data_IF_164098768197
#
_entry.id   IF_164098768197
#
_cell.length_a   1.000
_cell.length_b   1.000
_cell.length_c   1.000
_cell.angle_alpha   90.00
_cell.angle_beta   90.00
_cell.angle_gamma   90.00
#
_symmetry.space_group_name_H-M   'P 1'
#
loop_
_entity.id
_entity.type
_entity.pdbx_description
1 polymer ?
#
# COMPACT_ATOMS: atom_id res chain seq x y z
N UNK A 1 21.60 -20.93 4.05
CA UNK A 1 20.92 -20.30 5.20
C UNK A 1 22.30 -19.66 5.44
N UNK A 2 21.71 -17.98 5.78
CA UNK A 2 22.80 -16.94 6.22
C UNK A 2 23.93 -17.49 7.36
N UNK A 3 22.35 -17.69 8.54
CA UNK A 3 23.22 -17.97 9.98
C UNK A 3 24.39 -19.18 9.42
N UNK A 4 23.99 -20.23 9.06
CA UNK A 4 25.07 -21.95 8.93
C UNK A 4 26.12 -21.38 8.15
N UNK A 5 26.12 -19.85 6.86
CA UNK A 5 27.28 -19.80 6.32
C UNK A 5 27.87 -18.32 7.58
N UNK A 6 27.62 -17.76 8.41
CA UNK A 6 28.21 -17.33 9.55
C UNK A 6 28.61 -17.60 10.40
N UNK A 7 28.36 -19.09 10.52
CA UNK A 7 29.04 -20.08 12.05
C UNK A 7 30.09 -20.92 10.92
N UNK A 8 29.68 -21.51 9.65
CA UNK A 8 30.73 -22.14 9.27
C UNK A 8 32.16 -21.11 9.01
N UNK A 9 32.21 -20.01 8.63
CA UNK A 9 33.22 -18.69 8.87
C UNK A 9 33.46 -18.73 9.74
N UNK A 10 33.07 -19.25 11.11
CA UNK A 10 33.63 -19.18 12.51
C UNK A 10 34.04 -19.97 13.15
N UNK A 11 33.77 -21.83 12.40
CA UNK A 11 34.46 -22.75 12.84
C UNK A 11 32.75 -23.42 13.26
N UNK A 12 32.01 -22.71 14.16
CA UNK A 12 30.90 -23.63 14.78
C UNK A 12 29.97 -24.54 14.15
N UNK A 13 30.14 -24.45 12.82
CA UNK A 13 29.68 -25.50 12.07
C UNK A 13 30.18 -26.30 11.11
N UNK A 14 30.31 -27.33 10.72
CA UNK A 14 30.95 -27.97 9.55
C UNK A 14 30.41 -27.78 8.30
N UNK A 15 29.12 -27.00 8.02
CA UNK A 15 28.78 -26.97 6.32
C UNK A 15 27.13 -26.71 6.77
N UNK A 16 26.16 -26.22 6.07
CA UNK A 16 25.03 -26.16 6.06
C UNK A 16 24.47 -27.11 5.40
N UNK A 17 23.71 -27.98 6.17
CA UNK A 17 22.82 -28.78 6.26
C UNK A 17 22.02 -28.92 5.25
N UNK A 18 21.24 -27.84 5.44
CA UNK A 18 20.19 -27.83 4.15
C UNK A 18 20.80 -27.80 2.38
N UNK A 19 22.28 -27.34 2.48
CA UNK A 19 22.93 -27.98 1.09
C UNK A 19 22.18 -28.78 0.53
N UNK A 20 21.70 -28.40 -0.86
CA UNK A 20 21.10 -29.49 -1.82
C UNK A 20 19.16 -29.85 -1.11
N UNK A 21 18.63 -29.11 -0.04
CA UNK A 21 17.19 -28.53 0.00
C UNK A 21 16.71 -28.08 -1.18
N UNK A 22 16.00 -28.73 -2.04
CA UNK A 22 15.12 -27.48 -3.12
C UNK A 22 14.08 -26.47 -1.93
N UNK A 23 14.59 -25.12 -1.74
CA UNK A 23 13.42 -23.90 -1.06
C UNK A 23 12.08 -24.58 -1.78
N UNK A 24 11.05 -24.50 -0.76
CA UNK A 24 9.93 -24.30 -1.22
C UNK A 24 9.44 -23.18 -2.10
N UNK A 25 8.78 -23.19 -3.45
CA UNK A 25 8.37 -21.92 -4.13
C UNK A 25 7.64 -21.18 -3.96
N UNK A 26 6.97 -20.15 -3.22
CA UNK A 26 5.75 -19.43 -3.00
C UNK A 26 5.47 -18.70 -4.35
N UNK A 27 4.34 -19.16 -4.59
CA UNK A 27 3.57 -18.33 -5.54
C UNK A 27 2.82 -16.49 -4.78
N UNK A 28 3.36 -15.91 -5.25
CA UNK A 28 3.26 -14.29 -5.38
C UNK A 28 1.69 -14.16 -5.41
N UNK A 29 0.53 -13.93 -4.62
CA UNK A 29 -0.48 -13.38 -4.90
C UNK A 29 -0.52 -11.94 -6.26
N UNK A 30 -1.62 -12.54 -6.75
CA UNK A 30 -1.74 -11.71 -7.79
C UNK A 30 -3.37 -10.76 -8.35
N UNK A 31 -3.90 -10.93 -7.61
CA UNK A 31 -5.25 -10.87 -7.53
C UNK A 31 -5.35 -8.93 -7.61
N UNK A 32 -5.82 -8.36 -8.68
CA UNK A 32 -6.47 -7.19 -9.07
C UNK A 32 -7.63 -6.94 -8.07
N UNK A 33 -7.87 -5.63 -7.28
CA UNK A 33 -9.15 -5.07 -6.62
C UNK A 33 -9.78 -4.56 -7.38
N UNK A 34 -10.90 -4.66 -7.37
CA UNK A 34 -11.79 -4.07 -8.79
C UNK A 34 -12.54 -2.99 -7.72
N UNK A 35 -12.66 -2.11 -8.88
CA UNK A 35 -13.34 -0.55 -8.34
C UNK A 35 -14.79 -0.82 -7.57
N UNK A 36 -15.32 -1.64 -7.64
CA UNK A 36 -16.35 -2.36 -6.89
C UNK A 36 -16.28 -2.46 -5.33
N UNK A 37 -15.58 -3.65 -5.46
CA UNK A 37 -14.97 -3.85 -4.14
C UNK A 37 -14.11 -3.33 -3.55
N UNK A 38 -13.37 -1.89 -4.01
CA UNK A 38 -12.95 -0.88 -3.14
C UNK A 38 -13.78 0.18 -2.91
N UNK A 39 -14.87 0.44 -3.10
CA UNK A 39 -15.97 1.18 -3.41
C UNK A 39 -16.54 0.90 -2.50
N UNK A 40 -16.90 -0.33 -2.41
CA UNK A 40 -18.01 -0.92 -1.19
C UNK A 40 -17.20 -0.83 0.19
N UNK A 41 -16.01 -1.01 -0.04
CA UNK A 41 -15.26 -1.55 1.67
C UNK A 41 -15.23 0.35 1.98
N UNK A 42 -14.64 1.15 0.81
CA UNK A 42 -14.84 2.36 0.94
C UNK A 42 -15.94 2.79 1.82
N UNK A 43 -17.08 2.56 1.88
CA UNK A 43 -18.50 3.08 1.57
C UNK A 43 -18.41 2.82 3.17
N UNK A 44 -18.58 1.76 3.78
CA UNK A 44 -18.76 1.16 5.31
C UNK A 44 -17.46 1.73 5.92
N UNK A 45 -16.18 1.78 5.53
CA UNK A 45 -14.98 2.17 6.30
C UNK A 45 -15.42 3.37 6.93
N UNK A 46 -14.60 3.69 8.35
CA UNK A 46 -14.56 4.35 9.32
C UNK A 46 -13.30 5.37 8.21
N UNK A 47 -13.73 7.19 8.69
CA UNK A 47 -12.47 8.08 8.37
C UNK A 47 -11.22 7.93 8.13
N UNK A 48 -10.85 7.24 9.08
CA UNK A 48 -9.34 6.75 9.26
C UNK A 48 -8.73 5.98 8.42
N UNK A 49 -9.76 4.94 8.07
CA UNK A 49 -9.90 4.17 6.81
C UNK A 49 -9.85 4.51 6.06
N UNK A 50 -10.76 5.24 5.54
CA UNK A 50 -11.09 5.72 3.98
C UNK A 50 -9.82 6.71 3.54
N UNK A 51 -9.37 7.98 4.80
CA UNK A 51 -8.23 8.41 4.49
C UNK A 51 -6.97 7.56 3.68
N UNK A 52 -7.06 6.60 4.86
CA UNK A 52 -5.86 5.84 4.77
C UNK A 52 -5.79 4.89 3.20
N UNK A 53 -7.25 4.38 2.79
CA UNK A 53 -7.03 3.55 1.06
C UNK A 53 -7.04 4.53 0.23
N UNK A 54 -7.61 5.66 0.49
CA UNK A 54 -6.85 6.87 -0.86
C UNK A 54 -5.78 7.18 -0.71
N UNK A 55 -4.79 7.20 0.26
CA UNK A 55 -3.56 7.88 0.33
C UNK A 55 -2.70 6.56 -0.11
N UNK A 56 -3.32 5.31 0.17
CA UNK A 56 -2.16 4.11 -0.23
C UNK A 56 -2.76 3.70 -1.99
N UNK A 57 -4.21 4.11 -2.36
CA UNK A 57 -4.33 4.09 -3.81
C UNK A 57 -3.41 4.79 -4.37
N UNK A 58 -4.12 6.31 -4.69
CA UNK A 58 -3.59 7.29 -5.35
C UNK A 58 -1.50 7.69 -4.95
N UNK A 59 -1.08 7.34 -4.12
CA UNK A 59 0.17 7.25 -3.92
C UNK A 59 1.07 6.42 -4.05
N UNK A 60 0.59 5.16 -4.55
CA UNK A 60 1.19 3.83 -4.30
C UNK A 60 1.96 3.91 -3.44
N UNK A 61 1.47 3.88 -2.15
CA UNK A 61 2.25 4.16 -0.62
C UNK A 61 2.27 2.85 0.14
N UNK A 62 3.14 2.45 0.57
CA UNK A 62 2.89 0.89 1.24
C UNK A 62 2.57 1.64 3.00
N UNK A 63 1.69 0.82 3.26
CA UNK A 63 0.68 0.78 4.65
C UNK A 63 1.68 1.42 5.91
N UNK A 64 3.34 1.48 5.99
CA UNK A 64 3.66 1.81 7.03
C UNK A 64 4.18 3.86 6.47
N UNK A 65 4.30 3.73 4.99
CA UNK A 65 4.65 4.80 4.79
C UNK A 65 3.16 5.74 4.87
N UNK A 66 2.47 5.57 4.37
CA UNK A 66 1.48 6.03 5.03
C UNK A 66 0.93 6.49 6.17
N UNK A 67 0.98 5.70 7.19
CA UNK A 67 1.09 5.91 8.47
C UNK A 67 1.31 6.62 9.25
N UNK A 68 2.99 7.15 8.84
CA UNK A 68 4.16 7.31 9.40
C UNK A 68 4.14 8.69 8.78
N UNK A 69 2.70 9.21 7.56
CA UNK A 69 2.60 10.44 6.66
C UNK A 69 2.33 11.77 7.92
N UNK A 70 3.59 12.63 7.69
CA UNK A 70 3.22 13.43 8.52
C UNK A 70 2.88 15.01 7.82
N UNK A 71 2.41 16.19 8.58
CA UNK A 71 1.50 17.25 7.54
C UNK A 71 2.53 18.13 7.39
N UNK A 72 3.90 17.74 7.83
CA UNK A 72 5.10 18.78 7.05
C UNK A 72 5.76 18.26 5.66
N UNK A 73 4.75 17.14 5.35
CA UNK A 73 5.48 16.82 4.53
C UNK A 73 4.41 17.17 3.09
N UNK A 74 3.18 18.02 3.48
CA UNK A 74 2.25 18.65 2.41
C UNK A 74 2.81 19.70 2.07
N UNK A 75 3.36 19.74 1.01
CA UNK A 75 3.93 21.43 0.36
C UNK A 75 3.44 21.87 -0.81
N UNK A 76 3.15 22.25 -1.53
CA UNK A 76 2.56 23.64 -2.27
C UNK A 76 2.51 22.72 -4.02
N UNK A 77 3.57 21.71 -4.10
CA UNK A 77 3.56 20.74 -5.38
C UNK A 77 3.06 19.60 -5.72
N UNK A 78 2.53 19.38 -4.09
CA UNK A 78 2.34 17.47 -3.33
C UNK A 78 2.66 17.21 -2.58
N UNK A 79 2.03 16.23 -1.90
CA UNK A 79 2.48 15.15 -0.70
C UNK A 79 4.41 14.70 -0.93
N UNK A 80 5.70 14.87 -0.64
CA UNK A 80 6.94 14.60 -0.11
C UNK A 80 7.03 13.23 0.69
N UNK A 81 7.27 11.94 -0.25
CA UNK A 81 6.81 10.77 0.22
C UNK A 81 8.49 10.43 0.28
N UNK A 82 9.36 10.33 0.99
CA UNK A 82 10.38 9.20 1.13
C UNK A 82 9.97 7.66 1.84
N UNK A 83 10.11 6.81 0.69
CA UNK A 83 9.91 5.27 1.31
C UNK A 83 10.76 4.99 2.07
N UNK A 84 10.42 4.19 3.01
CA UNK A 84 10.81 3.48 4.08
C UNK A 84 12.01 2.84 3.86
N UNK A 85 10.84 1.62 2.91
CA UNK A 85 12.41 0.71 2.76
C UNK A 85 13.08 0.66 1.29
N UNK A 86 13.11 1.72 0.48
CA UNK A 86 13.80 2.14 -0.67
C UNK A 86 14.39 3.10 -0.75
N UNK A 87 14.64 4.17 0.45
CA UNK A 87 14.96 5.70 0.31
C UNK A 87 14.13 6.15 -0.52
N UNK A 88 13.90 5.79 -1.49
CA UNK A 88 13.19 6.89 -3.18
C UNK A 88 12.79 8.09 -2.44
N UNK A 89 12.43 9.31 -2.52
CA UNK A 89 11.37 10.52 -2.53
C UNK A 89 11.11 10.63 -3.74
N UNK A 90 10.11 11.10 -2.98
CA UNK A 90 8.84 11.38 -4.53
C UNK A 90 7.89 12.23 -4.35
N UNK A 91 7.22 13.62 -4.90
CA UNK A 91 6.45 14.24 -4.60
C UNK A 91 5.09 13.93 -5.21
N UNK A 92 4.30 13.24 -4.73
CA UNK A 92 3.03 13.11 -5.13
C UNK A 92 1.90 14.33 -5.40
N UNK A 93 2.18 14.84 -6.75
CA UNK A 93 1.65 16.01 -7.40
C UNK A 93 -0.30 15.95 -6.77
N UNK A 94 -0.14 17.02 -6.36
CA UNK A 94 -1.86 17.77 -5.81
C UNK A 94 -2.87 16.76 -7.21
N UNK A 95 -4.16 16.55 -6.86
CA UNK A 95 -4.91 15.72 -7.88
C UNK A 95 -6.21 16.44 -6.63
N UNK A 96 -7.67 16.49 -7.41
CA UNK A 96 -8.71 16.82 -6.82
C UNK A 96 -9.01 15.92 -5.80
N UNK A 97 -8.92 14.24 -6.16
CA UNK A 97 -8.92 13.38 -5.20
C UNK A 97 -8.05 13.11 -4.17
N UNK A 98 -6.91 13.47 -4.19
CA UNK A 98 -5.90 13.46 -3.34
C UNK A 98 -6.07 14.74 -2.54
N UNK A 99 -6.57 16.15 -2.80
CA UNK A 99 -7.30 17.19 -2.15
C UNK A 99 -7.62 17.11 -1.20
N UNK A 100 -9.49 16.13 -1.50
CA UNK A 100 -9.80 15.53 -0.96
C UNK A 100 -9.70 15.08 0.46
N UNK A 101 -8.96 13.82 0.27
CA UNK A 101 -8.13 12.72 1.26
C UNK A 101 -7.65 13.68 2.20
N UNK A 102 -7.18 14.74 1.65
CA UNK A 102 -6.59 15.32 2.97
C UNK A 102 -7.41 16.09 3.45
N UNK A 103 -8.58 16.54 2.81
CA UNK A 103 -9.20 17.50 3.83
C UNK A 103 -10.19 16.55 4.88
N UNK A 104 -10.55 15.33 4.52
CA UNK A 104 -11.15 14.56 4.95
C UNK A 104 -9.96 14.09 5.88
N UNK A 105 -9.11 13.80 6.27
CA UNK A 105 -7.89 13.58 7.14
C UNK A 105 -8.41 14.62 7.97
N UNK A 106 -8.05 15.94 7.67
CA UNK A 106 -8.04 17.15 8.56
C UNK A 106 -9.61 17.19 9.49
N UNK A 107 -10.32 16.21 8.93
CA UNK A 107 -11.79 16.21 9.98
C UNK A 107 -11.81 14.55 10.81
N UNK A 108 -10.58 14.18 10.83
CA UNK A 108 -10.26 12.86 11.86
C UNK A 108 -10.27 13.28 12.89
N UNK A 109 -11.04 13.17 14.54
CA UNK A 109 -11.08 13.48 15.91
C UNK A 109 -10.41 13.63 16.59
N UNK A 110 -9.62 14.61 17.25
CA UNK A 110 -9.12 15.05 18.23
C UNK A 110 -9.81 14.72 19.65
N UNK A 111 -9.05 14.63 20.54
CA UNK A 111 -9.75 15.18 21.92
C UNK A 111 -9.24 16.28 22.09
N UNK A 112 -10.10 17.32 22.91
CA UNK A 112 -9.73 18.92 23.49
C UNK A 112 -8.23 18.80 23.79
N UNK A 113 -7.74 20.23 23.20
CA UNK A 113 -6.46 20.45 23.45
C UNK A 113 -4.92 20.06 23.03
N UNK A 114 -5.56 18.42 22.21
CA UNK A 114 -4.47 18.16 21.38
C UNK A 114 -4.51 18.51 19.63
N UNK A 115 -3.06 18.47 19.24
CA UNK A 115 -2.51 18.52 17.97
C UNK A 115 -1.99 17.38 17.69
N UNK A 116 -2.17 16.75 15.93
CA UNK A 116 -1.50 15.36 15.42
C UNK A 116 -0.38 16.28 14.56
N UNK A 117 1.20 15.74 14.67
CA UNK A 117 2.26 16.02 13.30
C UNK A 117 1.59 15.04 12.78
N UNK A 118 1.18 14.05 12.31
CA UNK A 118 0.43 12.43 11.26
C UNK A 118 -0.94 13.44 10.48
N UNK A 119 -0.85 13.13 9.59
CA UNK A 119 -2.16 12.99 8.69
C UNK A 119 -3.14 12.28 9.17
N UNK A 120 -2.65 11.25 9.86
CA UNK A 120 -3.29 9.95 10.12
C UNK A 120 -3.11 9.53 11.56
N UNK A 121 -3.97 9.65 12.27
CA UNK A 121 -3.78 9.80 13.75
C UNK A 121 -5.14 9.62 14.51
N UNK A 122 -5.07 9.46 15.73
CA UNK A 122 -5.39 8.60 16.27
C UNK A 122 -6.38 10.02 17.33
N UNK A 123 -7.15 9.80 18.21
CA UNK A 123 -7.71 11.00 18.91
C UNK A 123 -6.81 11.24 19.64
N UNK A 124 -5.58 10.52 20.70
CA UNK A 124 -4.77 11.24 21.24
C UNK A 124 -3.55 11.88 20.10
N UNK A 125 -3.65 12.62 19.16
CA UNK A 125 -2.99 12.96 18.19
C UNK A 125 -1.32 12.05 17.78
N UNK A 126 -0.86 10.92 18.49
CA UNK A 126 -0.19 10.43 17.90
C UNK A 126 -0.65 9.43 16.70
N UNK A 127 0.25 8.79 15.99
CA UNK A 127 -0.10 7.82 14.61
C UNK A 127 -0.34 6.52 15.24
N UNK A 128 -0.96 5.91 14.05
CA UNK A 128 -1.67 4.37 14.50
C UNK A 128 -0.64 3.36 14.39
N UNK A 129 -0.59 2.81 15.26
CA UNK A 129 0.52 1.20 15.12
C UNK A 129 0.13 0.77 14.14
N UNK A 130 0.77 -0.31 13.08
CA UNK A 130 0.39 -1.26 11.94
C UNK A 130 -0.57 -1.95 13.12
N UNK A 131 -0.52 -2.63 13.91
CA UNK A 131 -1.35 -3.57 14.31
C UNK A 131 -2.79 -2.67 14.75
N UNK A 132 -2.76 -1.71 15.37
CA UNK A 132 -3.89 -0.96 15.80
C UNK A 132 -5.06 -0.59 14.74
N UNK A 133 -4.21 -0.03 13.60
CA UNK A 133 -5.19 0.15 12.11
C UNK A 133 -4.98 -0.87 11.45
N UNK A 134 -4.56 -2.18 11.63
CA UNK A 134 -5.25 -3.72 11.32
C UNK A 134 -6.30 -4.00 11.66
N UNK A 135 -6.04 -3.80 12.85
CA UNK A 135 -7.76 -3.82 13.57
C UNK A 135 -9.22 -3.44 12.90
N UNK A 136 -8.46 -1.93 12.84
CA UNK A 136 -9.88 -1.17 12.19
C UNK A 136 -10.05 -1.63 10.64
N UNK A 137 -8.85 -1.87 10.02
CA UNK A 137 -9.07 -2.42 8.65
C UNK A 137 -9.88 -3.85 8.24
N UNK A 138 -9.84 -4.39 9.44
CA UNK A 138 -10.29 -6.15 9.38
C UNK A 138 -11.86 -5.58 9.59
N UNK A 139 -11.91 -5.02 10.54
CA UNK A 139 -13.48 -4.72 11.25
C UNK A 139 -14.33 -4.08 10.01
N UNK A 140 -13.54 -2.95 9.43
CA UNK A 140 -14.14 -2.72 8.18
C UNK A 140 -14.49 -3.80 7.14
N UNK A 141 -13.60 -4.61 7.04
CA UNK A 141 -13.97 -5.89 5.58
C UNK A 141 -15.00 -7.09 6.31
N UNK A 142 -14.61 -6.91 7.22
CA UNK A 142 -15.98 -7.88 7.82
C UNK A 142 -17.53 -7.27 7.76
N UNK A 143 -17.51 -5.92 8.16
CA UNK A 143 -18.61 -5.50 7.83
C UNK A 143 -19.02 -5.18 6.06
N UNK A 144 -18.14 -4.69 5.50
CA UNK A 144 -18.23 -4.61 3.89
C UNK A 144 -19.00 -6.19 3.51
N UNK A 145 -18.08 -7.02 4.03
CA UNK A 145 -18.86 -8.61 3.64
C UNK A 145 -19.95 -8.64 3.99
N UNK A 146 -20.41 -8.36 5.35
CA UNK A 146 -21.86 -8.77 5.69
C UNK A 146 -22.77 -8.28 5.11
N UNK A 147 -22.36 -6.18 4.20
CA UNK A 147 -23.51 -5.56 3.24
C UNK A 147 -23.12 -6.11 1.94
N UNK A 148 -22.04 -6.70 1.55
CA UNK A 148 -21.96 -6.76 -0.28
C UNK A 148 -20.98 -8.54 0.11
N UNK A 149 -22.51 -9.53 0.02
CA UNK A 149 -21.86 -11.02 0.09
C UNK A 149 -21.91 -11.28 -1.11
N UNK A 150 -21.77 -10.18 -1.97
CA UNK A 150 -21.73 -11.08 -3.68
C UNK A 150 -19.72 -10.41 -3.77
N UNK A 151 -19.48 -9.77 -3.11
CA UNK A 151 -18.07 -9.25 -3.50
C UNK A 151 -16.90 -10.01 -2.56
N UNK A 152 -15.78 -10.05 -3.10
CA UNK A 152 -14.59 -11.01 -2.91
C UNK A 152 -13.94 -10.00 -2.05
N UNK A 153 -13.81 -9.83 -0.76
CA UNK A 153 -13.04 -9.01 0.13
C UNK A 153 -11.54 -9.72 0.55
N UNK A 154 -11.30 -10.62 -0.61
CA UNK A 154 -10.05 -11.53 0.21
C UNK A 154 -8.63 -10.60 -0.55
N UNK A 155 -8.54 -9.31 0.53
CA UNK A 155 -7.38 -8.55 -0.01
C UNK A 155 -6.42 -7.91 0.95
N UNK A 156 -5.33 -7.77 0.98
CA UNK A 156 -4.51 -7.05 2.07
C UNK A 156 -4.65 -5.22 1.57
N UNK A 157 -4.06 -4.63 2.97
CA UNK A 157 -4.05 -3.53 2.40
C UNK A 157 -3.20 -2.99 1.58
N UNK A 158 -1.59 -3.51 1.66
CA UNK A 158 -0.72 -3.55 0.73
C UNK A 158 -1.09 -4.10 -0.74
N UNK A 159 -2.20 -4.63 -1.20
CA UNK A 159 -2.98 -4.76 -2.16
C UNK A 159 -3.43 -3.11 -2.68
N UNK A 160 -3.64 -2.35 -2.10
CA UNK A 160 -3.96 -1.28 -2.66
C UNK A 160 -2.73 -0.55 -3.54
N UNK A 161 -1.72 -0.75 -3.48
CA UNK A 161 -0.67 -0.32 -3.50
C UNK A 161 -0.48 -0.42 -4.84
N UNK A 162 -0.86 -2.29 -4.99
CA UNK A 162 -0.80 -2.83 -6.82
C UNK A 162 -2.25 -2.40 -7.42
N UNK A 163 -3.27 -2.25 -7.07
CA UNK A 163 -4.16 -1.55 -7.66
C UNK A 163 -3.97 -0.05 -8.28
N UNK A 164 -3.61 0.48 -7.49
CA UNK A 164 -2.85 1.81 -7.91
C UNK A 164 -2.16 2.37 -8.86
N UNK A 165 -1.53 1.01 -8.73
CA UNK A 165 0.05 0.80 -9.94
C UNK A 165 -0.50 0.44 -10.97
N UNK A 166 -1.64 -0.70 -11.22
CA UNK A 166 -2.19 -1.53 -11.95
C UNK A 166 -3.02 -0.24 -12.95
N UNK A 167 -4.17 0.97 -12.06
CA UNK A 167 -4.96 1.92 -12.54
C UNK A 167 -4.39 2.62 -13.06
N UNK A 168 -2.59 3.47 -12.86
CA UNK A 168 -1.67 4.08 -13.53
C UNK A 168 -2.01 4.36 -15.23
N UNK A 169 -2.06 5.31 -15.84
CA UNK A 169 -1.59 4.85 -17.22
C UNK A 169 -0.67 4.48 -18.01
N UNK A 170 -0.17 4.68 -18.95
CA UNK A 170 0.82 4.93 -19.84
C UNK A 170 1.88 3.80 -19.89
N UNK A 171 3.26 2.69 -20.10
CA UNK A 171 3.86 2.17 -19.90
C UNK A 171 4.24 1.07 -18.61
N UNK A 172 4.61 0.31 -19.03
CA UNK A 172 5.59 -0.06 -17.60
C UNK A 172 6.91 1.13 -17.07
N UNK A 173 7.30 1.68 -17.61
CA UNK A 173 8.67 2.01 -17.02
C UNK A 173 7.63 3.79 -16.94
N UNK A 174 7.03 4.39 -17.32
CA UNK A 174 6.08 5.36 -17.08
C UNK A 174 5.51 5.27 -15.41
N UNK A 175 4.89 3.96 -15.14
CA UNK A 175 4.73 3.24 -14.32
C UNK A 175 5.71 2.77 -12.87
N UNK A 176 6.86 2.25 -13.54
CA UNK A 176 7.74 2.43 -12.97
C UNK A 176 8.42 3.77 -11.96
N UNK A 177 8.35 4.27 -12.82
CA UNK A 177 8.95 6.09 -12.47
C UNK A 177 7.86 6.02 -11.03
N UNK A 178 7.10 6.38 -11.53
CA UNK A 178 5.44 6.92 -10.54
C UNK A 178 5.21 5.74 -9.25
N UNK A 179 5.51 4.55 -9.55
CA UNK A 179 5.42 3.81 -8.41
C UNK A 179 6.96 3.83 -7.33
N UNK A 180 8.07 4.22 -7.66
CA UNK A 180 9.34 4.42 -7.14
C UNK A 180 10.13 3.00 -6.89
N UNK A 181 9.72 1.85 -7.86
CA UNK A 181 10.44 0.73 -8.39
C UNK A 181 11.67 0.89 -8.66
N UNK A 182 12.80 0.72 -8.33
CA UNK A 182 13.87 0.28 -8.83
C UNK A 182 13.73 -0.94 -10.06
N UNK A 183 13.30 -1.76 -10.22
CA UNK A 183 13.26 -2.58 -11.29
C UNK A 183 11.70 -2.82 -12.04
N UNK A 184 12.15 -3.12 -13.64
CA UNK A 184 10.57 -3.16 -14.43
C UNK A 184 10.15 -4.27 -13.40
N UNK A 185 10.55 -5.40 -13.37
CA UNK A 185 10.20 -6.96 -12.73
C UNK A 185 9.25 -7.02 -11.49
N UNK A 186 9.59 -5.68 -10.57
CA UNK A 186 8.87 -5.48 -9.84
C UNK A 186 7.30 -4.60 -9.79
N UNK A 187 7.51 -3.22 -10.67
CA UNK A 187 6.69 -2.92 -11.23
C UNK A 187 5.53 -3.76 -11.97
N UNK A 188 5.91 -4.86 -13.31
CA UNK A 188 5.21 -6.14 -13.44
C UNK A 188 4.49 -7.14 -12.60
N UNK A 189 4.48 -7.13 -11.22
CA UNK A 189 4.21 -7.72 -10.30
C UNK A 189 3.25 -7.19 -9.80
N UNK A 190 3.30 -5.70 -9.93
CA UNK A 190 2.23 -4.80 -9.23
C UNK A 190 1.46 -4.74 -10.11
N UNK A 191 1.19 -4.78 -11.68
CA UNK A 191 -0.02 -4.45 -12.72
C UNK A 191 -0.67 -5.57 -12.88
N UNK A 192 -1.45 -6.06 -12.06
CA UNK A 192 -2.24 -6.97 -11.71
C UNK A 192 -3.53 -6.94 -12.71
N UNK A 193 -4.24 -5.15 -13.21
CA UNK A 193 -5.20 -5.60 -14.27
C UNK A 193 -5.36 -6.23 -15.37
N UNK A 194 -5.79 -7.06 -16.01
CA UNK A 194 -6.24 -7.90 -17.31
C UNK A 194 -6.57 -6.46 -18.13
N UNK A 195 -4.86 -6.64 -18.80
CA UNK A 195 -5.61 -5.84 -20.52
C UNK A 195 -5.92 -6.03 -21.23
N UNK A 196 -7.60 -5.23 -21.61
CA UNK A 196 -8.32 -5.48 -22.87
C UNK A 196 -7.39 -5.28 -24.02
N UNK A 197 -6.90 -6.40 -24.75
CA UNK A 197 -6.03 -6.33 -26.00
C UNK A 197 -6.71 -6.32 -27.35
N UNK A 198 -6.46 -5.79 -27.91
CA UNK A 198 -6.90 -5.39 -29.86
C UNK A 198 -6.66 -7.61 -30.54
N UNK A 199 -7.40 -7.38 -31.16
CA UNK A 199 -6.92 -9.12 -32.03
C UNK A 199 -6.28 -8.34 -32.96
N UNK A 200 -5.99 -9.49 -34.05
CA UNK A 200 -5.37 -9.22 -35.16
C UNK A 200 -6.07 -8.68 -35.83
N UNK A 201 -5.60 -7.57 -36.28
CA UNK A 201 -6.30 -7.02 -37.69
C UNK A 201 -7.20 -6.12 -36.97
N UNK A 202 -8.00 -5.39 -35.48
CA UNK A 202 -8.56 -4.86 -34.84
C UNK A 202 -7.74 -3.65 -34.16
N UNK A 203 -6.40 -3.77 -34.52
CA UNK A 203 -5.25 -2.44 -33.50
C UNK A 203 -5.40 -1.37 -34.30
#
# INVERSE_FOLDING_TARGET
>A
SRVYRWAYERGYAKGNPTKGVKQFKETGRDRYITHEEYNALYSVAPGVVRVAMELAYLCCARQNDVLEMKKSQLIAEGILIKQSKTAVAQIKAWSERLNAAITMAKTLPLNDGMSSLYVIHQASGHKYTRDGFNSRWRKAKEEAKDQYPHLSFDFTFHDLKAKGISDLQGNIYEKQAISGHKNVEQTARYNRRIEVVPVVGGQ
#
